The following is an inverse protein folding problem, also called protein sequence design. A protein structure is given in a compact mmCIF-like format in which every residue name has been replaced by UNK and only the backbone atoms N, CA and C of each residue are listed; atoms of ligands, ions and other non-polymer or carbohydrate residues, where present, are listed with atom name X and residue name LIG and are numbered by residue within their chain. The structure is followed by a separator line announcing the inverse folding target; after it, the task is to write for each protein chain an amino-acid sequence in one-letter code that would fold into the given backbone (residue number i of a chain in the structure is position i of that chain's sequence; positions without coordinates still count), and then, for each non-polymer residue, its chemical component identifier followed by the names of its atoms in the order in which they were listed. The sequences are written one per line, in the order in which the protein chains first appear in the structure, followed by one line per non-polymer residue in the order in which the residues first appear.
data_IF_000168506641
#
_entry.id   IF_000168506641
#
_cell.length_a   1.000
_cell.length_b   1.000
_cell.length_c   1.000
_cell.angle_alpha   90.00
_cell.angle_beta   90.00
_cell.angle_gamma   90.00
#
_symmetry.space_group_name_H-M   'P 1'
#
loop_
_entity.id
_entity.type
_entity.pdbx_description
1 polymer ?
#
# COMPACT_ATOMS: atom_id res chain seq x y z
N UNK A 1 -4.05 -38.23 -4.37
CA UNK A 1 -5.45 -39.26 -4.13
C UNK A 1 -6.85 -38.53 -4.30
N UNK A 2 -7.07 -38.15 -5.85
CA UNK A 2 -8.63 -37.66 -5.93
C UNK A 2 -9.28 -38.06 -5.12
N UNK A 3 -10.53 -36.97 -4.14
CA UNK A 3 -11.54 -37.12 -3.70
C UNK A 3 -12.34 -35.97 -3.88
N UNK A 4 -11.96 -35.09 -5.28
CA UNK A 4 -12.74 -33.61 -4.93
C UNK A 4 -13.93 -33.34 -6.87
N UNK A 5 -14.90 -34.60 -6.86
CA UNK A 5 -15.55 -34.65 -7.89
C UNK A 5 -17.33 -35.03 -8.23
N UNK A 6 -17.77 -35.44 -6.75
CA UNK A 6 -18.95 -35.18 -6.85
C UNK A 6 -20.62 -33.98 -6.63
N UNK A 7 -19.41 -33.55 -5.53
CA UNK A 7 -20.58 -32.21 -5.45
C UNK A 7 -20.78 -31.29 -6.50
N UNK A 8 -19.79 -30.99 -7.80
CA UNK A 8 -19.93 -29.91 -8.47
C UNK A 8 -21.09 -30.27 -9.88
N UNK A 9 -21.41 -31.55 -9.74
CA UNK A 9 -22.21 -32.02 -10.89
C UNK A 9 -23.55 -32.35 -10.11
N UNK A 10 -23.98 -32.00 -8.99
CA UNK A 10 -25.25 -31.85 -8.73
C UNK A 10 -26.16 -30.58 -8.30
N UNK A 11 -24.52 -29.90 -8.29
CA UNK A 11 -25.30 -28.65 -8.24
C UNK A 11 -25.80 -27.53 -9.65
N UNK A 12 -25.00 -28.50 -10.44
CA UNK A 12 -25.18 -27.83 -12.33
C UNK A 12 -26.33 -28.64 -12.44
N UNK A 13 -26.71 -29.45 -12.28
CA UNK A 13 -27.91 -30.41 -13.15
C UNK A 13 -29.05 -29.34 -12.32
N UNK A 14 -29.13 -29.12 -10.81
CA UNK A 14 -30.27 -28.38 -10.26
C UNK A 14 -30.36 -26.99 -11.00
N UNK A 15 -29.26 -26.58 -10.93
CA UNK A 15 -28.98 -24.99 -11.62
C UNK A 15 -29.82 -25.10 -13.12
N UNK A 16 -29.37 -25.86 -13.83
CA UNK A 16 -30.32 -25.89 -15.33
C UNK A 16 -31.33 -26.61 -15.54
N UNK A 17 -31.99 -27.76 -14.46
CA UNK A 17 -33.27 -27.66 -14.16
C UNK A 17 -34.28 -26.12 -13.63
N UNK A 18 -33.92 -25.06 -13.48
CA UNK A 18 -34.32 -24.04 -12.82
C UNK A 18 -34.21 -23.32 -14.23
N UNK A 19 -33.04 -22.84 -14.90
CA UNK A 19 -33.15 -22.20 -15.69
C UNK A 19 -34.13 -22.71 -16.76
N UNK A 20 -34.19 -23.72 -16.74
CA UNK A 20 -34.91 -24.18 -18.10
C UNK A 20 -36.43 -23.83 -17.65
N UNK A 21 -37.05 -23.97 -16.43
CA UNK A 21 -38.29 -23.90 -15.81
C UNK A 21 -38.67 -22.16 -15.77
N UNK A 22 -37.20 -21.42 -15.92
CA UNK A 22 -37.45 -19.88 -16.01
C UNK A 22 -37.74 -19.56 -17.61
N UNK A 23 -37.14 -20.34 -18.18
CA UNK A 23 -37.35 -20.09 -19.90
C UNK A 23 -38.91 -20.82 -20.53
N UNK A 24 -38.98 -21.11 -19.81
CA UNK A 24 -40.63 -22.08 -20.21
C UNK A 24 -41.74 -20.53 -19.82
N UNK A 25 -41.18 -19.34 -19.71
CA UNK A 25 -42.00 -18.24 -19.25
C UNK A 25 -41.77 -17.27 -19.71
N UNK A 26 -40.54 -17.54 -20.92
CA UNK A 26 -40.30 -16.18 -21.77
C UNK A 26 -40.34 -15.98 -22.76
N UNK A 27 -41.37 -17.16 -23.61
CA UNK A 27 -41.75 -17.15 -25.63
C UNK A 27 -43.30 -16.85 -25.13
N UNK A 28 -43.97 -15.54 -25.85
CA UNK A 28 -44.17 -14.49 -26.46
C UNK A 28 -43.82 -13.71 -25.85
N UNK A 29 -42.89 -12.16 -26.29
CA UNK A 29 -43.48 -11.04 -26.69
C UNK A 29 -42.19 -10.91 -27.10
N UNK A 30 -42.41 -10.73 -28.17
CA UNK A 30 -41.37 -10.09 -29.43
C UNK A 30 -41.89 -8.40 -29.61
N UNK A 31 -40.81 -7.49 -29.44
CA UNK A 31 -40.22 -5.68 -30.17
C UNK A 31 -39.68 -4.72 -28.76
N UNK A 32 -38.77 -4.55 -29.54
CA UNK A 32 -38.17 -2.75 -29.21
C UNK A 32 -38.48 -2.47 -27.70
N UNK A 33 -37.05 -2.21 -26.83
CA UNK A 33 -36.80 -1.02 -26.27
C UNK A 33 -36.36 -0.14 -26.66
N UNK A 34 -37.18 0.81 -26.69
CA UNK A 34 -37.20 2.63 -26.55
C UNK A 34 -37.05 2.68 -24.80
N UNK A 35 -36.38 3.66 -23.94
CA UNK A 35 -36.84 3.65 -23.06
C UNK A 35 -37.89 4.56 -22.56
N UNK A 36 -37.50 4.82 -20.97
CA UNK A 36 -38.21 6.14 -19.94
C UNK A 36 -39.28 5.45 -19.67
N UNK A 37 -38.99 5.96 -18.15
CA UNK A 37 -39.98 6.16 -17.03
C UNK A 37 -41.71 5.86 -16.62
N UNK A 38 -41.33 5.42 -15.45
CA UNK A 38 -42.43 5.44 -14.51
C UNK A 38 -43.77 6.00 -15.18
N UNK A 39 -45.23 5.05 -14.87
CA UNK A 39 -46.20 5.08 -14.47
C UNK A 39 -46.92 4.03 -13.84
N UNK A 40 -47.33 4.08 -13.41
CA UNK A 40 -48.67 2.85 -12.45
C UNK A 40 -49.72 2.37 -13.84
N UNK A 41 -49.67 0.68 -14.09
CA UNK A 41 -50.69 0.79 -15.41
C UNK A 41 -52.09 0.53 -14.61
N UNK A 42 -52.65 1.13 -14.87
CA UNK A 42 -54.75 1.13 -14.78
C UNK A 42 -55.14 -0.32 -14.93
N UNK A 43 -55.48 -0.96 -14.31
CA UNK A 43 -56.32 -2.48 -14.50
C UNK A 43 -57.85 -2.12 -14.48
N UNK A 44 -58.38 -1.90 -15.67
CA UNK A 44 -59.58 -1.97 -16.78
C UNK A 44 -59.70 -2.11 -17.94
N UNK A 45 -60.62 -3.52 -18.15
CA UNK A 45 -60.51 -3.83 -19.34
C UNK A 45 -60.34 -5.14 -19.66
N UNK A 46 -60.76 -6.00 -19.20
CA UNK A 46 -60.92 -7.31 -19.80
C UNK A 46 -62.79 -7.76 -19.67
N UNK A 47 -63.48 -7.51 -20.31
CA UNK A 47 -64.94 -8.49 -20.28
C UNK A 47 -64.67 -9.99 -20.28
N UNK A 48 -64.73 -10.71 -19.51
CA UNK A 48 -65.46 -12.07 -19.95
C UNK A 48 -67.03 -11.93 -19.71
N UNK A 49 -67.73 -12.28 -20.71
CA UNK A 49 -69.34 -12.32 -20.97
C UNK A 49 -69.50 -13.64 -20.26
N UNK A 50 -70.40 -13.38 -19.12
CA UNK A 50 -70.80 -14.64 -18.02
C UNK A 50 -71.44 -15.81 -18.71
N UNK A 51 -70.62 -16.69 -18.34
CA UNK A 51 -72.05 -18.36 -18.19
C UNK A 51 -70.82 -18.94 -16.97
N UNK A 52 -71.42 -18.68 -15.43
CA UNK A 52 -70.92 -19.13 -14.18
C UNK A 52 -69.88 -19.84 -14.51
N UNK A 53 -68.54 -20.15 -13.82
CA UNK A 53 -67.31 -20.35 -14.20
C UNK A 53 -66.46 -20.19 -12.44
N UNK A 54 -67.04 -20.08 -11.64
CA UNK A 54 -66.30 -19.28 -10.44
C UNK A 54 -65.36 -21.18 -10.15
N UNK A 55 -65.72 -22.03 -10.17
CA UNK A 55 -65.26 -23.35 -9.31
C UNK A 55 -63.25 -23.78 -10.49
N UNK A 56 -63.64 -23.70 -11.76
CA UNK A 56 -62.47 -23.54 -12.51
C UNK A 56 -61.15 -22.56 -11.81
N UNK A 57 -61.43 -21.27 -11.61
CA UNK A 57 -60.75 -20.28 -11.27
C UNK A 57 -60.23 -20.05 -9.56
N UNK A 58 -60.85 -20.61 -8.66
CA UNK A 58 -60.73 -21.09 -7.12
C UNK A 58 -60.14 -21.77 -6.82
N UNK A 59 -60.18 -23.43 -7.99
CA UNK A 59 -59.23 -24.54 -7.75
C UNK A 59 -57.61 -24.19 -8.49
N UNK A 60 -57.47 -23.20 -9.69
CA UNK A 60 -56.05 -22.62 -10.16
C UNK A 60 -55.61 -21.76 -8.87
N UNK A 61 -56.21 -21.45 -8.15
CA UNK A 61 -55.69 -20.22 -7.15
C UNK A 61 -55.19 -21.31 -5.89
N UNK A 62 -55.56 -22.44 -5.37
CA UNK A 62 -55.92 -23.11 -4.45
C UNK A 62 -54.47 -23.99 -4.94
N UNK A 63 -54.08 -24.38 -6.14
CA UNK A 63 -53.37 -24.92 -6.35
C UNK A 63 -52.00 -24.05 -6.46
N UNK A 64 -52.21 -22.90 -6.89
CA UNK A 64 -50.80 -21.79 -6.74
C UNK A 64 -50.45 -21.74 -5.62
N UNK A 65 -51.04 -21.96 -4.83
CA UNK A 65 -51.15 -21.15 -2.97
C UNK A 65 -49.76 -22.52 -2.72
N UNK A 66 -50.60 -23.74 -3.05
CA UNK A 66 -49.98 -25.05 -2.38
C UNK A 66 -48.26 -25.55 -2.94
N UNK A 67 -48.38 -24.73 -4.38
CA UNK A 67 -47.20 -24.42 -5.03
C UNK A 67 -46.20 -23.66 -4.13
N UNK A 68 -46.34 -22.35 -4.25
CA UNK A 68 -45.62 -21.55 -3.66
C UNK A 68 -45.15 -21.73 -2.02
N UNK A 69 -46.52 -22.33 -1.18
CA UNK A 69 -46.29 -23.04 -0.23
C UNK A 69 -44.97 -23.74 0.25
N UNK A 70 -45.00 -24.47 -0.86
CA UNK A 70 -44.11 -26.10 -1.17
C UNK A 70 -42.59 -25.55 -1.60
N UNK A 71 -42.54 -24.35 -2.20
CA UNK A 71 -41.03 -23.68 -3.21
C UNK A 71 -40.74 -22.88 -2.15
N UNK A 72 -41.30 -22.50 -0.94
CA UNK A 72 -40.80 -21.96 0.03
C UNK A 72 -40.27 -22.44 0.75
N UNK A 73 -41.25 -23.24 1.64
CA UNK A 73 -40.63 -24.47 2.46
C UNK A 73 -39.19 -25.46 2.15
N UNK A 74 -39.00 -25.48 0.92
CA UNK A 74 -37.56 -25.97 0.05
C UNK A 74 -36.69 -24.79 0.48
N UNK A 75 -36.89 -24.04 -0.10
CA UNK A 75 -36.35 -22.84 0.42
C UNK A 75 -35.46 -22.46 1.91
N UNK A 76 -36.56 -22.44 2.79
CA UNK A 76 -36.36 -22.49 4.02
C UNK A 76 -35.48 -23.81 4.74
N UNK A 77 -35.85 -24.78 4.11
CA UNK A 77 -35.07 -26.08 5.05
C UNK A 77 -33.75 -26.19 4.06
N UNK A 78 -33.99 -25.69 2.94
CA UNK A 78 -31.99 -25.46 2.13
C UNK A 78 -31.23 -24.42 3.12
N UNK A 79 -32.02 -23.82 3.07
CA UNK A 79 -31.06 -22.52 3.87
C UNK A 79 -30.48 -22.81 5.82
N UNK A 80 -31.39 -24.15 5.67
CA UNK A 80 -30.83 -24.84 7.55
C UNK A 80 -30.35 -25.53 6.90
N UNK A 81 -30.19 -26.62 5.68
CA UNK A 81 -29.06 -27.31 5.36
C UNK A 81 -27.74 -26.55 5.43
N UNK A 82 -27.85 -25.56 4.84
CA UNK A 82 -26.73 -24.33 4.28
C UNK A 82 -25.71 -24.00 5.74
N UNK A 83 -26.49 -23.66 6.50
CA UNK A 83 -26.20 -23.37 8.05
C UNK A 83 -25.59 -24.44 8.83
N UNK A 84 -26.48 -25.55 9.05
CA UNK A 84 -25.86 -26.77 9.40
C UNK A 84 -24.65 -27.40 8.63
N UNK A 85 -24.05 -26.83 7.50
CA UNK A 85 -22.86 -27.20 7.33
C UNK A 85 -21.70 -26.73 8.02
N UNK A 86 -21.80 -25.36 8.49
CA UNK A 86 -20.45 -24.75 9.07
C UNK A 86 -21.41 -23.94 10.61
N UNK A 87 -20.70 -24.57 11.68
CA UNK A 87 -20.16 -25.83 12.53
C UNK A 87 -20.95 -27.34 11.73
N UNK A 88 -20.49 -27.77 11.22
CA UNK A 88 -20.83 -29.31 10.61
C UNK A 88 -21.70 -30.29 11.69
N UNK A 89 -23.05 -30.15 11.29
CA UNK A 89 -24.29 -30.69 12.25
C UNK A 89 -25.00 -31.55 11.19
N UNK A 90 -24.47 -33.16 11.77
CA UNK A 90 -25.30 -34.33 10.70
C UNK A 90 -26.67 -34.26 10.75
N UNK A 91 -26.60 -34.14 12.04
CA UNK A 91 -28.76 -34.93 12.09
C UNK A 91 -29.24 -33.34 11.80
N UNK A 92 -28.82 -31.98 11.94
CA UNK A 92 -29.56 -30.81 11.22
C UNK A 92 -29.20 -31.07 9.42
N UNK A 93 -27.86 -31.70 9.09
CA UNK A 93 -28.33 -31.58 7.86
C UNK A 93 -28.75 -33.07 7.26
N UNK A 94 -29.55 -33.71 7.65
CA UNK A 94 -30.50 -34.94 7.88
C UNK A 94 -31.57 -34.52 7.66
N UNK A 95 -32.11 -33.87 8.67
CA UNK A 95 -33.51 -33.58 8.65
C UNK A 95 -33.69 -32.28 7.97
N UNK A 96 -32.70 -31.65 7.30
CA UNK A 96 -33.13 -30.33 6.42
C UNK A 96 -33.08 -31.36 5.04
N UNK A 97 -31.98 -31.98 4.63
CA UNK A 97 -32.35 -33.15 3.60
C UNK A 97 -33.98 -33.92 3.78
N UNK A 98 -34.21 -34.69 4.63
CA UNK A 98 -35.10 -34.85 4.63
C UNK A 98 -36.53 -34.18 4.56
N UNK A 99 -36.43 -33.11 5.07
CA UNK A 99 -37.70 -32.42 5.13
C UNK A 99 -37.40 -31.42 3.75
N UNK A 100 -36.35 -31.01 2.68
CA UNK A 100 -36.38 -30.85 1.20
C UNK A 100 -37.04 -32.08 0.83
N UNK A 101 -36.63 -33.20 1.00
CA UNK A 101 -37.37 -34.58 0.09
C UNK A 101 -38.85 -34.66 0.78
N UNK A 102 -39.06 -34.59 1.50
CA UNK A 102 -40.96 -35.00 1.84
C UNK A 102 -41.55 -33.51 0.92
N UNK A 103 -40.84 -32.33 0.98
CA UNK A 103 -41.66 -31.42 -0.33
C UNK A 103 -41.35 -31.55 -1.58
N UNK A 104 -40.36 -31.94 -1.95
CA UNK A 104 -40.24 -32.51 -3.41
C UNK A 104 -41.65 -33.60 -3.84
N UNK A 105 -41.44 -34.47 -3.13
CA UNK A 105 -42.92 -35.42 -3.28
C UNK A 105 -44.04 -35.08 -2.88
N UNK A 106 -44.24 -34.66 -1.86
CA UNK A 106 -45.69 -33.35 -1.89
C UNK A 106 -45.85 -32.54 -3.42
N UNK A 107 -44.97 -31.89 -3.50
CA UNK A 107 -44.94 -31.08 -4.98
C UNK A 107 -45.03 -32.14 -6.03
N UNK A 108 -44.63 -33.38 -6.05
CA UNK A 108 -44.70 -34.31 -7.05
C UNK A 108 -46.05 -34.93 -7.15
N UNK A 109 -46.66 -34.96 -5.83
CA UNK A 109 -48.02 -35.36 -5.97
C UNK A 109 -49.29 -34.72 -6.57
N UNK A 110 -49.38 -33.32 -6.30
CA UNK A 110 -49.90 -32.00 -6.63
C UNK A 110 -49.75 -31.75 -7.86
N UNK A 111 -48.59 -31.97 -8.56
CA UNK A 111 -48.15 -32.11 -10.16
C UNK A 111 -48.97 -33.39 -11.11
N UNK A 112 -49.01 -34.52 -10.30
CA UNK A 112 -49.99 -35.51 -10.72
C UNK A 112 -50.95 -35.56 -10.66
N UNK A 113 -52.02 -34.55 -9.26
CA UNK A 113 -52.91 -34.69 -9.46
C UNK A 113 -53.67 -33.57 -10.11
N UNK A 114 -53.15 -32.40 -10.24
CA UNK A 114 -53.52 -31.95 -11.54
C UNK A 114 -53.30 -32.27 -13.04
N UNK A 115 -52.25 -33.30 -13.50
CA UNK A 115 -52.47 -33.94 -15.02
C UNK A 115 -53.75 -35.06 -14.81
N UNK A 116 -54.41 -35.48 -13.83
CA UNK A 116 -55.22 -36.48 -14.00
C UNK A 116 -56.48 -36.03 -13.98
N UNK A 117 -56.55 -34.51 -13.72
CA UNK A 117 -58.20 -33.60 -13.21
C UNK A 117 -58.48 -33.98 -12.06
N UNK A 118 -57.74 -34.51 -11.16
CA UNK A 118 -58.49 -34.95 -9.99
C UNK A 118 -58.47 -33.82 -8.71
N UNK A 119 -58.53 -32.74 -9.21
CA UNK A 119 -58.42 -31.64 -7.96
C UNK A 119 -60.08 -31.29 -7.57
N UNK A 120 -61.05 -32.01 -7.78
CA UNK A 120 -62.31 -31.58 -6.98
C UNK A 120 -62.65 -32.87 -5.99
N UNK A 121 -61.48 -33.63 -5.36
CA UNK A 121 -61.52 -34.00 -3.77
C UNK A 121 -61.10 -32.73 -2.41
N UNK A 122 -62.51 -32.34 -1.85
CA UNK A 122 -62.32 -30.93 -1.49
C UNK A 122 -61.88 -31.34 -0.06
N UNK A 123 -61.06 -32.61 0.25
CA UNK A 123 -60.71 -32.65 1.55
C UNK A 123 -59.00 -33.06 1.81
N UNK A 124 -58.14 -33.09 0.95
CA UNK A 124 -56.58 -33.32 0.94
C UNK A 124 -55.89 -32.25 0.85
N UNK A 125 -56.43 -31.28 0.17
CA UNK A 125 -55.49 -29.86 0.01
C UNK A 125 -55.62 -28.93 1.47
N UNK A 126 -54.70 -28.21 1.75
CA UNK A 126 -54.76 -26.65 2.90
C UNK A 126 -56.00 -25.70 1.74
N UNK A 127 -56.51 -25.02 2.50
CA UNK A 127 -57.25 -23.71 1.92
C UNK A 127 -56.31 -23.08 1.31
N UNK A 128 -56.91 -22.32 0.01
CA UNK A 128 -55.69 -20.97 -0.63
C UNK A 128 -54.96 -20.18 0.75
N UNK A 129 -55.80 -19.61 1.50
CA UNK A 129 -55.07 -18.62 2.91
C UNK A 129 -54.36 -19.14 3.58
N UNK A 130 -54.40 -20.55 3.92
CA UNK A 130 -53.36 -21.15 4.43
C UNK A 130 -52.27 -21.56 4.62
N UNK A 131 -52.15 -22.29 3.25
CA UNK A 131 -51.29 -22.17 1.70
C UNK A 131 -50.25 -20.67 2.03
N UNK A 132 -50.68 -19.42 1.72
CA UNK A 132 -50.53 -18.44 1.82
C UNK A 132 -50.34 -17.87 3.22
N UNK A 133 -50.29 -18.40 4.27
CA UNK A 133 -49.94 -18.23 5.78
C UNK A 133 -48.39 -19.19 5.74
N UNK A 134 -48.54 -20.25 5.22
CA UNK A 134 -47.20 -21.07 5.03
C UNK A 134 -46.44 -20.72 4.37
N UNK A 135 -46.73 -20.01 3.43
CA UNK A 135 -45.57 -19.21 2.13
C UNK A 135 -44.65 -18.72 3.04
N UNK A 136 -45.28 -17.35 3.74
CA UNK A 136 -45.10 -16.26 4.41
C UNK A 136 -44.24 -16.75 5.61
N UNK A 137 -45.01 -17.79 6.51
CA UNK A 137 -43.83 -18.45 7.60
C UNK A 137 -42.71 -18.53 7.05
N UNK A 138 -42.69 -19.70 5.97
CA UNK A 138 -41.65 -19.92 5.29
C UNK A 138 -40.05 -19.25 4.74
N UNK A 139 -41.17 -18.33 3.74
CA UNK A 139 -40.12 -17.14 3.80
C UNK A 139 -39.78 -16.22 4.99
N UNK A 140 -40.33 -16.06 6.16
CA UNK A 140 -39.87 -15.49 7.00
C UNK A 140 -38.66 -16.49 8.19
N UNK A 141 -39.00 -17.53 7.79
CA UNK A 141 -37.99 -18.38 8.44
C UNK A 141 -36.53 -18.64 7.67
N UNK A 142 -36.74 -18.37 6.33
CA UNK A 142 -35.41 -18.20 5.89
C UNK A 142 -34.48 -16.98 5.90
N UNK A 143 -35.21 -15.82 5.53
CA UNK A 143 -34.93 -14.67 6.35
C UNK A 143 -34.38 -14.51 7.79
N UNK A 144 -34.68 -14.80 8.69
CA UNK A 144 -34.36 -15.27 9.57
C UNK A 144 -32.94 -16.36 9.97
N UNK A 145 -33.17 -17.15 9.47
CA UNK A 145 -31.70 -18.01 8.70
C UNK A 145 -30.76 -17.19 8.43
N UNK A 146 -30.67 -16.90 7.23
CA UNK A 146 -29.81 -15.82 6.64
C UNK A 146 -29.37 -14.84 7.08
N UNK A 147 -30.51 -13.88 8.13
CA UNK A 147 -29.68 -12.97 9.26
C UNK A 147 -28.86 -13.11 9.98
N UNK A 148 -29.47 -14.38 11.09
CA UNK A 148 -28.57 -15.03 11.61
C UNK A 148 -27.11 -15.20 11.18
N UNK A 149 -27.24 -16.05 9.95
CA UNK A 149 -25.91 -16.26 9.49
C UNK A 149 -25.02 -14.95 9.00
N UNK A 150 -25.74 -13.86 8.25
CA UNK A 150 -24.72 -12.71 8.29
C UNK A 150 -24.37 -12.25 9.29
N UNK A 151 -24.92 -12.02 10.70
CA UNK A 151 -24.50 -11.75 11.94
C UNK A 151 -23.27 -12.22 12.73
N UNK A 152 -23.70 -13.53 12.44
CA UNK A 152 -22.16 -14.33 12.81
C UNK A 152 -21.13 -14.23 12.02
N UNK A 153 -20.99 -13.74 10.60
CA UNK A 153 -19.76 -13.59 10.11
C UNK A 153 -19.71 -12.32 9.80
N UNK A 154 -20.53 -11.65 10.35
CA UNK A 154 -19.97 -10.14 10.61
C UNK A 154 -18.93 -9.54 12.21
N UNK A 155 -19.78 -10.72 13.39
CA UNK A 155 -19.09 -10.36 14.37
C UNK A 155 -17.84 -10.96 13.86
N UNK A 156 -17.79 -12.16 13.57
CA UNK A 156 -16.03 -13.11 13.11
C UNK A 156 -15.27 -12.30 12.72
N UNK A 157 -15.60 -10.87 11.47
CA UNK A 157 -15.03 -10.14 11.01
C UNK A 157 -14.66 -9.30 12.03
N UNK A 158 -15.52 -8.76 12.75
CA UNK A 158 -15.36 -8.14 13.60
C UNK A 158 -14.22 -8.05 14.17
N UNK A 159 -14.35 -9.31 15.30
CA UNK A 159 -13.01 -10.08 16.18
C UNK A 159 -11.50 -9.97 15.13
N UNK A 160 -11.45 -10.72 13.98
CA UNK A 160 -10.74 -10.68 13.27
C UNK A 160 -9.93 -8.96 12.72
N UNK A 161 -10.83 -8.11 12.70
CA UNK A 161 -10.25 -6.92 12.30
C UNK A 161 -9.70 -6.43 13.69
N UNK A 162 -10.14 -6.49 14.77
CA UNK A 162 -9.80 -6.05 16.29
C UNK A 162 -8.61 -6.88 16.63
N UNK A 163 -8.44 -8.39 16.45
CA UNK A 163 -7.00 -8.87 16.68
C UNK A 163 -6.21 -8.23 15.33
N UNK A 164 -6.08 -7.87 14.47
CA UNK A 164 -4.96 -7.58 13.38
C UNK A 164 -4.68 -6.14 13.60
N UNK A 165 -5.61 -4.80 14.28
CA UNK A 165 -5.36 -3.86 14.66
C UNK A 165 -4.22 -4.05 15.85
N UNK A 166 -4.49 -5.41 16.53
CA UNK A 166 -3.44 -5.43 17.74
C UNK A 166 -2.24 -6.07 17.46
N UNK A 167 -2.03 -6.89 16.33
CA UNK A 167 -1.17 -7.10 16.09
C UNK A 167 -0.32 -5.90 15.03
N UNK A 168 -1.03 -5.15 14.17
CA UNK A 168 -0.17 -4.00 13.98
C UNK A 168 0.38 -2.76 15.07
N UNK A 169 -0.25 -2.80 16.11
CA UNK A 169 -0.03 -1.64 17.02
C UNK A 169 1.29 -2.91 17.94
N UNK A 170 1.50 -4.08 18.33
CA UNK A 170 2.47 -4.71 18.48
C UNK A 170 4.03 -4.78 17.66
N UNK A 171 3.64 -4.86 16.62
CA UNK A 171 4.70 -4.71 15.16
C UNK A 171 5.20 -3.25 15.11
N UNK A 172 4.54 -2.15 15.69
CA UNK A 172 4.69 -0.51 15.46
C UNK A 172 5.78 -0.34 16.59
N UNK A 173 5.03 -1.11 18.10
CA UNK A 173 5.93 -0.96 18.90
C UNK A 173 7.30 -1.74 18.43
N UNK A 174 7.44 -2.90 18.43
CA UNK A 174 8.75 -3.50 18.17
C UNK A 174 9.64 -2.77 16.79
N UNK A 175 9.00 -1.98 15.99
CA UNK A 175 9.80 -1.07 15.16
C UNK A 175 9.93 -0.03 16.21
N UNK A 176 9.94 0.66 16.59
CA UNK A 176 9.81 1.87 17.33
C UNK A 176 11.07 1.33 18.35
N UNK A 177 11.04 0.23 19.33
CA UNK A 177 11.83 -0.22 19.89
C UNK A 177 13.48 -0.36 19.18
N UNK A 178 13.30 -1.16 18.03
CA UNK A 178 14.42 -1.66 17.56
C UNK A 178 15.12 -0.40 16.87
N UNK A 179 14.17 0.17 16.59
CA UNK A 179 14.66 1.94 16.02
C UNK A 179 15.34 2.89 17.32
N UNK A 180 14.66 2.68 18.52
CA UNK A 180 15.68 3.54 19.52
C UNK A 180 17.16 2.23 19.83
N UNK A 181 16.89 1.27 19.81
CA UNK A 181 18.22 0.77 19.87
C UNK A 181 19.44 0.76 18.91
N UNK A 182 18.82 0.55 17.41
CA UNK A 182 19.78 1.13 16.20
C UNK A 182 19.85 2.36 16.58
N UNK A 183 19.23 3.09 16.73
CA UNK A 183 19.95 4.62 17.13
C UNK A 183 20.88 5.05 18.30
N UNK A 184 20.18 3.97 19.61
CA UNK A 184 21.12 3.84 20.84
C UNK A 184 22.62 3.78 20.45
N UNK A 185 22.68 2.27 20.08
CA UNK A 185 23.90 1.60 19.53
C UNK A 185 24.48 2.84 18.54
N UNK A 186 23.97 3.05 17.32
CA UNK A 186 25.06 3.88 16.68
C UNK A 186 25.49 5.66 17.88
N UNK A 187 24.34 5.69 18.70
CA UNK A 187 24.97 7.08 19.25
C UNK A 187 25.78 6.61 20.44
N UNK A 188 25.97 5.42 20.83
CA UNK A 188 26.84 5.27 21.58
C UNK A 188 28.01 5.09 21.58
N UNK A 189 28.31 4.55 20.00
CA UNK A 189 29.37 4.58 19.29
C UNK A 189 30.07 6.00 19.06
N UNK A 190 29.15 7.46 19.47
CA UNK A 190 29.64 8.87 19.12
C UNK A 190 29.14 9.41 20.45
N UNK A 191 28.97 9.01 21.73
CA UNK A 191 28.70 9.47 22.53
C UNK A 191 29.81 9.73 23.80
N UNK A 192 30.79 9.18 24.45
CA UNK A 192 32.19 8.96 24.97
C UNK A 192 32.97 9.61 23.68
N UNK A 193 33.23 10.44 23.33
CA UNK A 193 34.17 11.35 22.09
C UNK A 193 34.39 12.33 22.72
N UNK A 194 36.20 12.20 23.29
CA UNK A 194 36.58 13.39 23.59
C UNK A 194 37.35 14.05 22.32
N UNK A 195 37.98 15.47 22.22
CA UNK A 195 38.48 16.06 21.28
C UNK A 195 39.91 15.23 20.78
N UNK A 196 39.92 14.92 22.13
CA UNK A 196 41.79 14.71 21.59
C UNK A 196 41.83 13.07 21.24
N UNK A 197 40.51 12.29 21.25
CA UNK A 197 40.40 10.99 21.13
C UNK A 197 39.58 10.56 19.40
N UNK A 198 40.13 11.55 18.74
CA UNK A 198 39.04 11.87 17.53
C UNK A 198 40.27 10.92 16.73
N UNK A 199 39.42 9.89 16.39
CA UNK A 199 39.59 8.47 14.76
C UNK A 199 39.15 8.74 13.53
N UNK A 200 39.61 8.55 12.41
CA UNK A 200 38.90 8.36 11.49
C UNK A 200 37.91 6.79 11.30
N UNK A 201 37.96 5.95 12.18
CA UNK A 201 36.67 5.06 12.83
C UNK A 201 35.23 6.18 12.83
N UNK A 202 35.38 7.13 13.97
CA UNK A 202 34.48 8.20 14.17
C UNK A 202 33.58 8.82 13.23
N UNK A 203 34.59 9.13 12.31
CA UNK A 203 34.24 9.85 11.15
C UNK A 203 32.98 9.10 9.75
N UNK A 204 34.11 7.78 9.81
CA UNK A 204 33.95 6.98 8.75
C UNK A 204 32.29 6.56 9.27
N UNK A 205 32.18 6.14 10.42
CA UNK A 205 30.71 5.82 10.85
C UNK A 205 29.62 6.93 10.75
N UNK A 206 29.72 8.02 11.40
CA UNK A 206 29.19 9.33 10.68
C UNK A 206 28.93 9.30 10.18
N UNK A 207 29.74 9.61 8.82
CA UNK A 207 29.41 9.21 7.29
C UNK A 207 28.52 8.04 6.62
N UNK A 208 28.81 6.92 6.98
CA UNK A 208 28.20 5.61 6.71
C UNK A 208 26.93 6.09 7.21
N UNK A 209 26.50 6.97 7.98
CA UNK A 209 24.65 7.55 8.65
C UNK A 209 24.20 8.31 7.92
N UNK A 210 25.41 9.46 7.48
CA UNK A 210 25.03 10.62 6.64
C UNK A 210 24.62 9.95 5.20
N UNK A 211 25.14 9.18 4.64
CA UNK A 211 24.85 8.24 3.34
C UNK A 211 23.63 7.69 3.66
N UNK A 212 23.21 6.76 4.30
CA UNK A 212 21.94 6.30 5.05
C UNK A 212 20.99 7.54 4.57
N UNK A 213 21.02 8.69 5.12
CA UNK A 213 20.24 9.47 5.65
C UNK A 213 19.63 10.13 4.26
N UNK A 214 21.17 10.19 3.23
CA UNK A 214 20.78 11.00 2.22
C UNK A 214 19.89 10.01 1.14
N UNK A 215 20.10 8.93 0.92
CA UNK A 215 19.44 7.73 0.70
C UNK A 215 17.77 7.32 0.95
N UNK A 216 17.68 7.59 2.25
CA UNK A 216 16.51 7.65 2.92
C UNK A 216 15.42 9.02 2.48
N UNK A 217 16.27 10.09 2.80
CA UNK A 217 15.69 11.08 1.80
C UNK A 217 15.40 11.25 0.19
N UNK A 218 16.49 10.54 -0.56
CA UNK A 218 16.48 10.42 -2.03
C UNK A 218 14.63 9.59 -2.24
N UNK A 219 14.67 8.72 -1.23
CA UNK A 219 13.65 7.21 -1.29
C UNK A 219 12.01 8.47 -1.55
N UNK A 220 12.04 9.22 -0.45
CA UNK A 220 10.96 9.83 -0.50
C UNK A 220 10.74 11.12 -1.03
N UNK A 221 11.94 12.10 -1.61
CA UNK A 221 11.88 12.62 -2.78
C UNK A 221 11.45 12.09 -4.02
N UNK A 222 11.74 10.91 -4.52
CA UNK A 222 11.37 9.80 -5.43
C UNK A 222 9.80 9.71 -5.09
N UNK A 223 9.34 9.35 -4.30
CA UNK A 223 7.94 8.88 -3.68
C UNK A 223 7.05 9.89 -4.65
N UNK A 224 7.59 10.91 -4.08
CA UNK A 224 6.46 12.58 -4.16
C UNK A 224 6.92 12.94 -5.54
N UNK A 225 7.49 12.53 -6.21
CA UNK A 225 7.66 12.81 -7.60
C UNK A 225 6.92 12.04 -8.45
N UNK A 226 6.66 10.50 -8.07
CA UNK A 226 5.58 9.77 -8.72
C UNK A 226 4.34 9.91 -8.23
N UNK A 227 4.07 10.82 -6.98
CA UNK A 227 2.98 10.72 -6.70
C UNK A 227 2.30 11.44 -7.64
N UNK A 228 3.50 12.88 -7.59
CA UNK A 228 3.16 14.44 -8.61
C UNK A 228 2.86 14.18 -9.81
N UNK A 229 3.07 12.57 -10.49
CA UNK A 229 3.42 12.44 -11.88
C UNK A 229 4.18 13.03 -12.45
N UNK A 230 5.06 12.89 -11.70
CA UNK A 230 6.55 13.69 -12.71
C UNK A 230 7.41 12.70 -13.35
N UNK A 231 8.22 13.18 -14.33
CA UNK A 231 8.74 11.95 -15.05
C UNK A 231 10.24 11.92 -14.70
N UNK A 232 10.54 10.85 -13.79
CA UNK A 232 11.88 10.55 -12.99
C UNK A 232 12.72 9.97 -14.08
N UNK A 233 12.45 10.09 -15.03
CA UNK A 233 13.68 9.85 -16.55
C UNK A 233 14.01 11.08 -17.15
N UNK A 234 13.22 11.48 -16.86
CA UNK A 234 13.25 13.24 -17.63
C UNK A 234 14.12 13.84 -16.48
N UNK A 235 13.61 13.59 -15.08
CA UNK A 235 14.96 14.18 -14.20
C UNK A 235 15.79 13.71 -14.03
N UNK A 236 15.83 12.46 -14.17
CA UNK A 236 17.51 11.61 -13.88
C UNK A 236 18.22 12.09 -15.17
N UNK A 237 17.80 12.01 -16.56
CA UNK A 237 18.49 12.96 -17.53
C UNK A 237 18.98 14.37 -17.32
N UNK A 238 18.23 15.14 -16.98
CA UNK A 238 18.50 16.49 -16.72
C UNK A 238 19.74 16.52 -15.86
N UNK A 239 19.32 15.66 -14.95
CA UNK A 239 20.24 15.44 -13.81
C UNK A 239 22.49 15.25 -14.12
N UNK A 240 21.98 14.07 -15.05
CA UNK A 240 23.36 13.12 -16.00
C UNK A 240 22.91 12.75 -16.86
N UNK A 241 22.79 13.87 -18.54
CA UNK A 241 22.44 13.86 -19.71
C UNK A 241 22.81 12.61 -20.09
N UNK A 242 24.23 12.14 -20.19
CA UNK A 242 24.69 11.37 -20.77
C UNK A 242 24.85 10.23 -20.35
N UNK A 243 24.05 9.83 -19.18
CA UNK A 243 23.94 8.06 -18.61
C UNK A 243 22.76 7.48 -19.95
N UNK A 244 23.51 6.64 -20.67
CA UNK A 244 23.22 6.11 -21.37
C UNK A 244 22.33 4.61 -20.63
N UNK A 245 21.67 5.13 -20.34
CA UNK A 245 20.40 4.21 -19.54
C UNK A 245 20.61 2.48 -19.58
N UNK A 246 21.39 1.71 -18.74
CA UNK A 246 21.71 0.39 -18.32
C UNK A 246 20.54 -0.03 -17.71
N UNK A 247 20.08 0.09 -16.76
CA UNK A 247 18.79 -0.18 -16.21
C UNK A 247 18.29 1.38 -15.17
N UNK A 248 17.14 0.63 -15.38
CA UNK A 248 15.83 1.29 -14.20
C UNK A 248 16.24 1.30 -12.81
N UNK A 249 17.23 0.58 -12.17
CA UNK A 249 17.86 0.93 -10.84
C UNK A 249 18.91 1.96 -10.57
N UNK A 250 19.60 2.38 -11.52
CA UNK A 250 20.27 3.23 -11.67
C UNK A 250 19.81 4.68 -11.50
N UNK A 251 18.92 4.84 -11.71
CA UNK A 251 17.87 6.41 -11.11
C UNK A 251 18.36 6.56 -9.69
N UNK A 252 17.98 5.98 -8.84
CA UNK A 252 18.58 6.01 -7.44
C UNK A 252 19.99 6.91 -7.23
N UNK A 253 20.98 6.01 -7.91
CA UNK A 253 22.52 6.54 -7.87
C UNK A 253 22.31 8.30 -8.23
N UNK A 254 21.51 8.39 -9.50
CA UNK A 254 20.84 9.59 -10.13
C UNK A 254 20.98 10.97 -9.35
N UNK A 255 19.86 10.55 -8.58
CA UNK A 255 19.44 11.31 -7.28
C UNK A 255 20.58 11.34 -6.16
N UNK A 256 20.93 10.18 -5.68
CA UNK A 256 21.42 10.17 -4.62
C UNK A 256 23.14 11.48 -4.94
N UNK A 257 23.60 11.32 -6.09
CA UNK A 257 24.42 11.99 -6.63
C UNK A 257 24.27 13.24 -6.58
N UNK A 258 22.73 14.02 -7.30
CA UNK A 258 22.19 15.44 -6.95
C UNK A 258 22.04 15.65 -5.43
N UNK A 259 21.48 14.97 -4.44
CA UNK A 259 21.19 15.33 -3.11
C UNK A 259 22.56 15.72 -2.91
N UNK A 260 23.53 14.59 -3.14
CA UNK A 260 24.89 14.37 -2.50
C UNK A 260 25.85 15.68 -2.28
N UNK A 261 25.81 16.25 -4.32
CA UNK A 261 26.15 17.21 -4.41
C UNK A 261 25.67 17.92 -4.36
N UNK A 262 24.51 18.91 -3.65
CA UNK A 262 23.84 20.13 -3.28
C UNK A 262 24.39 20.02 -1.76
N UNK A 263 24.03 18.95 -0.78
CA UNK A 263 24.43 18.98 0.52
C UNK A 263 25.79 19.24 0.47
N UNK A 264 26.83 18.61 0.41
CA UNK A 264 28.31 18.56 0.35
C UNK A 264 29.03 20.02 -0.34
N UNK A 265 27.78 21.07 -0.87
CA UNK A 265 28.45 22.07 -1.97
C UNK A 265 28.56 22.67 -0.34
N UNK A 266 29.97 23.56 -1.05
CA UNK A 266 30.96 24.53 0.07
C UNK A 266 31.27 23.79 1.56
N UNK A 267 31.38 22.28 1.78
CA UNK A 267 31.71 21.75 2.65
C UNK A 267 33.33 21.90 3.00
N UNK A 268 34.32 22.49 2.10
CA UNK A 268 35.24 22.60 2.17
C UNK A 268 35.82 24.15 2.96
N UNK A 269 34.31 25.28 3.21
CA UNK A 269 34.65 26.02 3.63
C UNK A 269 33.74 25.91 5.22
N UNK A 270 34.22 26.51 6.42
CA UNK A 270 33.94 26.34 7.69
C UNK A 270 32.62 26.69 8.09
N UNK A 271 32.46 27.53 7.23
CA UNK A 271 30.31 28.22 7.56
C UNK A 271 30.05 27.29 6.37
N UNK A 272 30.06 26.59 5.15
CA UNK A 272 29.42 26.39 4.11
C UNK A 272 29.11 27.67 3.25
N UNK A 273 29.99 29.08 3.40
CA UNK A 273 29.56 29.89 2.49
C UNK A 273 28.38 30.73 2.97
N UNK A 274 28.27 30.51 4.23
CA UNK A 274 27.14 30.82 4.81
C UNK A 274 27.50 32.95 5.43
N UNK A 275 28.91 33.20 5.14
CA UNK A 275 29.22 34.34 5.56
C UNK A 275 29.34 34.36 7.04
N UNK A 276 29.85 33.39 8.20
CA UNK A 276 30.16 33.26 9.21
C UNK A 276 30.99 33.65 9.61
N UNK A 277 31.20 34.15 11.14
CA UNK A 277 32.88 34.34 11.26
C UNK A 277 33.75 32.90 11.55
N UNK A 278 35.26 32.94 11.35
CA UNK A 278 35.90 31.53 11.49
C UNK A 278 35.89 30.90 12.93
N UNK A 279 35.42 29.74 12.98
CA UNK A 279 35.15 28.84 14.41
C UNK A 279 36.34 28.03 14.44
N UNK A 280 36.61 28.05 15.61
CA UNK A 280 38.27 27.38 16.44
C UNK A 280 37.37 25.46 16.04
N UNK A 281 38.67 24.85 16.15
CA UNK A 281 37.96 23.53 16.56
C UNK A 281 37.43 22.75 17.68
N UNK A 282 37.78 23.54 18.87
CA UNK A 282 37.01 23.43 19.97
C UNK A 282 35.34 24.13 19.98
N UNK A 283 35.03 24.82 19.59
CA UNK A 283 33.76 25.30 19.16
C UNK A 283 32.81 24.33 18.12
N UNK A 284 32.88 23.68 17.25
CA UNK A 284 32.77 22.75 16.07
C UNK A 284 32.61 21.18 16.89
N UNK A 285 33.79 21.38 17.96
CA UNK A 285 33.42 19.88 18.51
C UNK A 285 32.03 20.33 19.64
N UNK A 286 32.16 21.30 20.05
CA UNK A 286 31.29 21.42 21.22
C UNK A 286 29.67 21.24 20.59
N UNK A 287 29.87 22.06 19.44
CA UNK A 287 28.47 22.22 18.38
C UNK A 287 28.00 20.64 18.04
N UNK A 288 28.88 19.65 17.68
CA UNK A 288 28.70 18.54 17.31
C UNK A 288 28.06 17.95 18.52
N UNK A 289 28.25 18.08 19.90
CA UNK A 289 28.45 17.18 21.21
C UNK A 289 27.15 17.68 21.44
N UNK A 290 26.40 18.93 21.60
CA UNK A 290 25.08 19.54 21.45
C UNK A 290 23.90 19.17 20.93
N UNK A 291 24.45 18.91 19.54
CA UNK A 291 23.48 18.64 18.73
C UNK A 291 23.66 17.01 17.67
N UNK A 292 24.18 16.09 18.76
CA UNK A 292 23.71 14.73 18.71
C UNK A 292 22.95 14.46 19.65
N UNK A 293 22.94 15.19 20.77
CA UNK A 293 21.68 14.19 21.29
C UNK A 293 20.23 15.39 21.29
N UNK A 294 20.31 16.52 20.65
CA UNK A 294 19.14 16.62 20.55
C UNK A 294 17.64 16.39 19.38
N UNK A 295 16.95 16.76 19.52
CA UNK A 295 15.87 16.39 19.06
C UNK A 295 15.96 16.98 17.45
N UNK A 296 15.60 16.34 16.11
CA UNK A 296 15.52 17.50 15.13
C UNK A 296 14.55 18.87 15.40
N UNK A 297 13.42 18.79 16.45
CA UNK A 297 12.60 19.68 16.36
C UNK A 297 13.41 20.79 17.44
N UNK A 298 14.31 20.22 18.59
CA UNK A 298 14.93 21.22 19.39
C UNK A 298 16.30 21.91 18.50
N UNK A 299 16.82 21.33 17.71
CA UNK A 299 18.11 21.95 16.74
C UNK A 299 18.00 23.04 15.94
N UNK A 300 16.71 23.21 15.56
CA UNK A 300 16.39 24.39 15.00
C UNK A 300 15.81 25.75 15.94
N UNK A 301 16.05 26.00 16.95
CA UNK A 301 15.82 27.00 17.81
C UNK A 301 16.80 28.08 16.66
N UNK A 302 15.95 29.59 16.78
CA UNK A 302 15.77 30.45 16.10
C UNK A 302 17.05 30.84 15.57
N UNK A 303 17.77 31.57 14.71
CA UNK A 303 19.34 31.74 14.27
C UNK A 303 20.20 30.87 14.16
N UNK A 304 20.14 29.77 14.31
CA UNK A 304 22.01 29.32 14.28
C UNK A 304 22.58 29.08 13.14
N UNK A 305 23.59 28.20 12.98
CA UNK A 305 23.95 28.35 11.47
C UNK A 305 23.87 27.08 11.26
N UNK A 306 23.38 26.52 12.21
CA UNK A 306 22.58 25.15 11.47
C UNK A 306 21.19 25.54 10.67
N UNK A 307 20.59 26.10 11.61
CA UNK A 307 19.26 26.80 10.78
C UNK A 307 19.86 27.26 9.29
N UNK A 308 20.36 28.29 9.48
CA UNK A 308 20.75 28.59 7.87
C UNK A 308 21.18 28.04 6.92
N UNK A 309 21.77 26.74 7.50
CA UNK A 309 22.25 26.01 6.34
C UNK A 309 21.27 25.17 6.01
N UNK A 310 20.36 24.72 7.03
CA UNK A 310 19.14 24.22 6.56
C UNK A 310 18.40 24.73 5.21
N UNK A 311 18.25 25.66 5.95
CA UNK A 311 16.83 26.57 5.18
C UNK A 311 17.99 27.05 3.59
N UNK A 312 18.91 27.68 3.51
CA UNK A 312 19.78 27.50 2.02
C UNK A 312 19.82 26.55 1.50
N UNK A 313 20.12 25.09 2.00
CA UNK A 313 20.19 23.82 0.96
C UNK A 313 18.55 23.31 1.02
N UNK A 314 17.33 23.49 1.58
CA UNK A 314 16.05 23.54 1.15
C UNK A 314 15.96 23.88 -0.15
N UNK A 315 16.08 25.36 0.19
CA UNK A 315 15.63 26.29 -0.67
C UNK A 315 16.55 26.47 -2.03
N UNK A 316 17.13 25.45 -2.04
CA UNK A 316 18.51 25.51 -3.41
C UNK A 316 17.97 23.89 -3.59
N UNK A 317 17.54 22.97 -3.04
CA UNK A 317 16.86 21.63 -3.50
C UNK A 317 16.42 21.29 -4.09
N UNK A 318 14.99 22.00 -3.37
CA UNK A 318 13.98 21.69 -3.33
C UNK A 318 13.08 23.45 -4.42
N UNK A 319 12.91 22.80 -5.63
CA UNK A 319 12.57 23.80 -6.98
C UNK A 319 10.83 24.52 -6.18
N UNK A 320 10.23 25.92 -6.46
CA UNK A 320 9.42 25.84 -6.26
C UNK A 320 8.18 25.11 -6.88
N UNK A 321 8.69 24.57 -8.20
CA UNK A 321 7.24 23.98 -8.96
C UNK A 321 7.62 22.73 -8.47
N UNK A 322 8.46 22.05 -7.91
CA UNK A 322 8.22 20.77 -7.17
C UNK A 322 7.70 21.01 -5.75
N UNK A 323 7.53 21.95 -5.18
CA UNK A 323 7.04 21.95 -3.94
C UNK A 323 5.69 22.54 -4.37
N UNK A 324 5.09 23.37 -5.00
CA UNK A 324 3.96 23.55 -5.45
C UNK A 324 3.45 22.07 -5.83
N UNK A 325 4.06 21.37 -6.79
CA UNK A 325 3.65 19.75 -7.06
C UNK A 325 3.07 18.89 -6.15
N UNK A 326 4.15 18.60 -4.84
CA UNK A 326 4.12 17.90 -3.89
C UNK A 326 2.82 18.48 -3.12
N UNK A 327 2.47 19.67 -2.65
CA UNK A 327 2.12 19.98 -1.33
C UNK A 327 0.78 20.89 -2.11
N UNK A 328 0.81 21.30 -3.28
CA UNK A 328 -0.15 22.20 -3.61
C UNK A 328 0.01 23.25 -3.21
N UNK A 329 0.94 23.83 -2.82
CA UNK A 329 1.43 25.05 -2.41
C UNK A 329 2.69 25.77 -2.52
N UNK A 330 2.91 27.13 -1.62
CA UNK A 330 4.71 27.29 -1.61
C UNK A 330 4.15 27.49 -0.14
N UNK A 331 3.80 27.48 0.95
CA UNK A 331 3.17 27.60 2.33
C UNK A 331 4.36 27.12 3.03
N UNK A 332 4.79 26.29 2.81
CA UNK A 332 6.27 25.36 3.52
C UNK A 332 7.65 26.17 2.86
N UNK A 333 7.75 26.29 1.87
CA UNK A 333 8.94 27.27 1.22
C UNK A 333 8.70 28.56 1.99
N UNK A 334 7.61 29.12 2.15
CA UNK A 334 7.10 30.31 2.65
C UNK A 334 7.84 30.74 4.09
N UNK A 335 7.38 29.89 4.99
CA UNK A 335 7.66 29.24 6.60
C UNK A 335 9.40 28.84 6.48
N UNK A 336 9.81 28.29 5.80
CA UNK A 336 11.53 27.94 5.41
C UNK A 336 12.26 28.65 5.32
N UNK A 337 11.76 29.97 4.38
CA UNK A 337 12.54 31.15 3.52
C UNK A 337 12.40 32.84 4.81
N UNK A 338 11.06 32.51 5.86
CA UNK A 338 11.15 33.37 6.80
C UNK A 338 11.81 33.13 7.63
N UNK A 339 12.13 32.00 8.01
CA UNK A 339 13.08 31.33 9.48
C UNK A 339 12.27 31.24 10.32
N UNK A 340 11.29 31.53 10.75
CA UNK A 340 10.05 31.74 11.46
C UNK A 340 9.53 30.18 12.06
N UNK A 341 9.44 29.23 11.20
CA UNK A 341 9.47 27.89 11.64
C UNK A 341 9.55 26.54 10.55
N UNK A 342 9.18 25.78 10.57
CA UNK A 342 9.44 24.09 9.87
C UNK A 342 8.21 23.88 9.39
N UNK A 343 8.49 23.10 8.03
CA UNK A 343 7.09 22.39 7.80
C UNK A 343 6.77 21.25 8.45
N UNK A 344 5.67 21.36 9.19
CA UNK A 344 5.23 19.80 9.59
C UNK A 344 4.99 18.34 8.87
N UNK A 345 5.79 18.60 7.99
CA UNK A 345 5.60 17.28 6.78
C UNK A 345 6.80 16.31 6.77
N UNK A 346 6.06 15.13 6.40
CA UNK A 346 7.32 13.87 6.73
C UNK A 346 8.43 14.29 5.78
N UNK A 347 7.58 15.00 4.51
CA UNK A 347 9.21 15.26 3.15
C UNK A 347 10.35 16.01 3.88
N UNK A 348 9.97 17.58 4.64
CA UNK A 348 10.86 18.17 6.01
C UNK A 348 11.74 17.35 7.06
N UNK A 349 10.83 16.30 7.32
CA UNK A 349 11.42 16.07 8.77
C UNK A 349 12.18 14.75 7.99
N UNK A 350 12.43 14.18 7.11
CA UNK A 350 13.52 13.31 6.47
C UNK A 350 14.63 14.21 5.84
N UNK A 351 14.37 15.52 5.56
CA UNK A 351 15.38 16.63 4.77
C UNK A 351 16.18 17.23 6.14
N UNK A 352 15.32 17.50 7.06
CA UNK A 352 15.95 17.80 8.49
C UNK A 352 17.23 16.75 8.88
N UNK A 353 16.32 15.56 8.90
CA UNK A 353 17.53 14.86 9.39
C UNK A 353 18.98 14.20 8.87
N UNK A 354 18.51 14.51 7.36
CA UNK A 354 19.50 14.15 6.63
C UNK A 354 20.77 15.47 6.66
N UNK A 355 19.96 17.01 6.44
CA UNK A 355 20.82 17.99 6.96
C UNK A 355 21.18 17.90 8.13
N UNK A 356 20.73 17.48 9.24
CA UNK A 356 21.32 17.33 10.61
C UNK A 356 22.99 16.34 10.22
N UNK A 357 23.11 15.26 9.79
CA UNK A 357 23.56 14.66 9.59
C UNK A 357 25.15 15.03 8.67
N UNK A 358 24.58 15.85 7.87
CA UNK A 358 25.51 16.34 7.06
C UNK A 358 26.18 17.80 7.56
N UNK A 359 25.49 18.51 8.37
CA UNK A 359 25.93 19.37 9.79
C UNK A 359 26.95 18.85 10.63
N UNK A 360 26.58 17.34 11.58
CA UNK A 360 27.22 17.18 12.32
C UNK A 360 28.29 16.30 11.86
N UNK A 361 28.41 16.39 10.69
CA UNK A 361 29.66 15.43 10.10
C UNK A 361 30.68 16.58 9.78
N UNK A 362 29.83 17.74 9.23
CA UNK A 362 31.12 18.82 8.75
C UNK A 362 31.74 19.29 10.09
N UNK A 363 30.70 19.43 11.69
CA UNK A 363 31.70 19.75 12.87
C UNK A 363 32.59 18.45 13.14
N UNK A 364 32.48 17.28 12.67
CA UNK A 364 33.28 16.44 13.47
C UNK A 364 34.51 16.73 12.30
N UNK A 365 34.56 16.78 10.79
CA UNK A 365 35.47 17.45 9.74
C UNK A 365 36.30 18.45 10.11
N UNK A 366 36.06 19.63 11.07
CA UNK A 366 36.41 20.40 11.53
C UNK A 366 37.36 20.41 12.59
N UNK A 367 36.43 19.71 13.31
CA UNK A 367 37.27 19.30 14.78
C UNK A 367 38.60 18.31 14.79
N UNK A 368 38.59 17.87 13.14
CA UNK A 368 40.00 16.87 13.31
C UNK A 368 41.15 18.07 13.09
N UNK A 369 42.52 17.59 13.11
CA UNK A 369 43.95 18.74 13.27
C UNK A 369 43.87 19.66 12.11
N UNK A 370 45.27 19.62 12.02
CA UNK A 370 45.60 21.08 10.79
C UNK A 370 44.50 21.10 9.70
N UNK A 371 44.63 22.20 9.03
CA UNK A 371 44.14 21.76 7.73
C UNK A 371 43.90 21.03 6.59
N UNK A 372 45.76 20.65 6.45
CA UNK A 372 46.53 19.88 5.68
C UNK A 372 46.19 18.75 5.42
N UNK A 373 45.34 18.05 6.94
CA UNK A 373 45.59 16.86 7.05
C UNK A 373 43.62 16.07 7.12
N UNK A 374 43.24 17.08 5.92
CA UNK A 374 41.64 17.42 5.81
C UNK A 374 41.11 17.56 4.69
N UNK A 375 40.88 16.78 3.52
CA UNK A 375 40.11 17.29 2.27
C UNK A 375 39.04 16.07 1.99
N UNK A 376 37.95 17.15 1.29
CA UNK A 376 36.79 16.33 0.52
C UNK A 376 37.53 16.45 -0.76
N UNK A 377 37.17 15.29 -1.36
CA UNK A 377 37.28 15.03 -3.06
C UNK A 377 36.47 14.24 -3.56
N UNK A 378 35.89 14.44 -4.67
CA UNK A 378 35.14 13.40 -5.82
C UNK A 378 36.08 13.38 -6.85
N UNK A 379 35.57 12.23 -7.83
CA UNK A 379 36.28 11.69 -8.46
C UNK A 379 35.80 12.14 -9.99
N UNK A 380 36.65 12.77 -10.90
CA UNK A 380 36.12 13.24 -12.10
C UNK A 380 35.50 12.20 -12.98
N UNK A 381 34.52 12.92 -13.79
CA UNK A 381 34.14 11.98 -15.26
C UNK A 381 35.08 11.55 -15.94
N UNK A 382 35.01 10.22 -16.21
CA UNK A 382 35.94 9.84 -17.28
C UNK A 382 37.38 9.48 -16.76
N UNK A 383 37.38 9.15 -15.07
CA UNK A 383 38.90 9.16 -14.72
C UNK A 383 38.53 7.32 -14.73
N UNK A 384 39.75 7.05 -14.70
CA UNK A 384 39.83 5.41 -14.44
C UNK A 384 39.46 5.29 -12.37
N UNK A 385 38.96 4.31 -12.93
CA UNK A 385 38.47 3.66 -11.31
C UNK A 385 39.79 2.98 -10.45
N UNK A 386 39.66 3.90 -9.04
CA UNK A 386 40.84 3.49 -8.52
C UNK A 386 40.46 2.76 -7.17
N UNK A 387 40.71 1.72 -6.72
CA UNK A 387 39.95 0.67 -5.67
C UNK A 387 40.47 1.43 -3.73
N UNK A 388 41.87 2.23 -4.54
CA UNK A 388 41.87 2.71 -3.11
C UNK A 388 41.34 4.01 -2.66
N UNK A 389 41.06 5.07 -3.34
CA UNK A 389 40.03 5.99 -3.54
C UNK A 389 38.66 6.11 -3.88
N UNK A 390 38.26 5.07 -4.46
CA UNK A 390 36.61 4.70 -4.84
C UNK A 390 36.09 4.00 -4.41
N UNK A 391 34.68 3.59 -4.77
CA UNK A 391 33.79 2.26 -4.18
C UNK A 391 32.82 2.42 -4.94
N UNK A 392 33.14 1.34 -5.90
CA UNK A 392 31.81 1.07 -6.90
C UNK A 392 30.02 1.16 -6.16
N UNK A 393 29.41 1.79 -6.88
CA UNK A 393 28.10 1.49 -6.15
C UNK A 393 26.97 0.18 -6.95
N UNK A 394 27.49 0.29 -7.65
CA UNK A 394 26.88 -1.11 -9.19
C UNK A 394 27.86 -2.09 -9.14
N UNK A 395 27.84 -2.91 -8.20
CA UNK A 395 29.37 -4.30 -7.77
C UNK A 395 28.76 -5.25 -8.34
N UNK A 396 27.42 -5.38 -8.26
CA UNK A 396 26.35 -7.09 -8.72
C UNK A 396 26.40 -7.65 -10.37
N UNK A 397 26.65 -6.07 -10.85
CA UNK A 397 26.62 -6.83 -12.51
C UNK A 397 27.83 -6.99 -13.46
N UNK A 398 29.05 -6.51 -12.59
CA UNK A 398 30.14 -6.49 -13.22
C UNK A 398 31.01 -7.72 -13.49
N UNK A 399 30.13 -8.75 -12.71
CA UNK A 399 31.27 -9.92 -12.36
C UNK A 399 30.35 -11.32 -13.84
N UNK A 400 29.86 -10.84 -14.70
CA UNK A 400 29.52 -11.69 -15.46
C UNK A 400 29.64 -11.82 -16.82
N UNK A 401 30.41 -10.40 -17.56
CA UNK A 401 30.50 -10.27 -18.50
C UNK A 401 32.14 -10.96 -19.22
N UNK A 402 31.84 -12.06 -18.99
CA UNK A 402 33.38 -13.39 -19.41
C UNK A 402 33.61 -12.61 -20.62
N UNK A 403 34.86 -12.99 -21.21
CA UNK A 403 35.74 -13.04 -22.59
C UNK A 403 35.24 -11.70 -23.54
N UNK A 404 36.49 -10.23 -23.60
CA UNK A 404 36.64 -9.55 -24.86
C UNK A 404 37.41 -8.20 -24.17
N UNK A 405 38.40 -8.02 -24.25
CA UNK A 405 39.67 -6.78 -24.17
C UNK A 405 39.29 -5.82 -23.01
N UNK A 406 40.13 -6.16 -21.89
CA UNK A 406 40.20 -5.40 -20.88
C UNK A 406 40.22 -3.29 -20.55
N UNK A 407 38.98 -3.32 -21.34
CA UNK A 407 38.89 -1.81 -20.30
C UNK A 407 38.79 -1.11 -19.45
N UNK A 408 39.93 -0.76 -18.66
CA UNK A 408 39.66 -0.42 -17.25
C UNK A 408 37.94 0.51 -16.92
N UNK A 409 37.34 0.05 -16.28
CA UNK A 409 36.27 0.85 -16.13
C UNK A 409 36.33 2.39 -15.63
N UNK A 410 35.38 3.35 -16.24
CA UNK A 410 35.59 4.69 -16.33
C UNK A 410 34.64 5.32 -15.26
N UNK A 411 35.03 6.23 -14.74
CA UNK A 411 33.66 6.91 -13.84
C UNK A 411 33.02 7.49 -14.18
N UNK A 412 31.52 7.16 -14.53
CA UNK A 412 30.36 8.00 -14.88
C UNK A 412 30.20 9.27 -13.98
N UNK A 413 30.26 9.30 -12.57
CA UNK A 413 29.55 10.26 -12.05
C UNK A 413 30.15 9.97 -10.33
N UNK A 414 30.28 11.25 -9.50
CA UNK A 414 30.37 10.30 -8.36
C UNK A 414 29.04 10.96 -7.62
N UNK A 415 28.84 9.78 -6.64
CA UNK A 415 27.62 9.23 -6.10
C UNK A 415 27.58 10.03 -4.86
N UNK A 416 28.66 9.66 -4.28
CA UNK A 416 29.11 10.40 -2.71
C UNK A 416 30.11 11.14 -3.12
N UNK A 417 30.66 12.25 -2.20
CA UNK A 417 31.86 12.03 -2.36
C UNK A 417 33.07 11.58 -1.04
N UNK A 418 34.22 11.46 -1.10
CA UNK A 418 34.95 11.18 -0.38
C UNK A 418 36.00 11.87 0.80
N UNK A 419 36.75 11.36 1.39
CA UNK A 419 37.03 12.24 2.34
C UNK A 419 39.03 11.74 2.84
N UNK A 420 39.96 13.11 3.14
CA UNK A 420 40.48 12.04 3.90
C UNK A 420 41.25 13.00 5.01
N UNK A 421 40.81 12.04 6.52
CA UNK A 421 41.24 12.50 7.41
C UNK A 421 42.60 12.40 7.94
N UNK A 422 43.05 12.91 8.32
CA UNK A 422 44.98 12.17 8.83
C UNK A 422 45.13 11.39 7.61
N UNK A 423 45.79 10.74 7.78
CA UNK A 423 46.21 9.50 7.26
C UNK A 423 45.05 8.39 6.67
N UNK A 424 43.74 8.62 6.88
CA UNK A 424 43.07 8.07 6.39
C UNK A 424 42.30 8.25 5.25
N UNK A 425 42.06 7.34 4.14
CA UNK A 425 41.39 7.38 3.03
C UNK A 425 40.21 6.52 3.21
N UNK A 426 38.74 8.09 3.45
CA UNK A 426 37.19 7.17 2.51
C UNK A 426 37.21 7.44 1.49
N UNK A 427 36.77 6.08 0.75
CA UNK A 427 37.02 6.15 -0.57
C UNK A 427 35.36 6.94 -0.78
N UNK A 428 35.72 7.87 -2.43
CA UNK A 428 34.29 8.65 -2.71
C UNK A 428 33.39 6.97 -3.48
N UNK A 429 31.70 7.24 -3.10
CA UNK A 429 31.17 6.45 -3.84
C UNK A 429 30.62 6.90 -5.37
N UNK A 430 31.01 5.92 -6.47
CA UNK A 430 31.12 6.31 -7.85
C UNK A 430 30.31 5.39 -8.41
N UNK A 431 30.02 5.98 -9.59
CA UNK A 431 29.22 5.26 -10.42
C UNK A 431 30.07 4.61 -11.82
N UNK A 432 30.19 3.85 -12.20
CA UNK A 432 30.81 3.51 -13.36
C UNK A 432 29.93 3.50 -14.43
N UNK A 433 31.28 3.39 -15.65
CA UNK A 433 30.09 3.35 -17.03
C UNK A 433 31.40 2.54 -17.59
N UNK A 434 31.43 1.34 -18.65
CA UNK A 434 31.83 0.84 -19.68
C UNK A 434 31.77 1.77 -20.59
N UNK A 435 32.99 2.15 -21.28
CA UNK A 435 33.59 3.33 -22.07
C UNK A 435 32.79 3.10 -23.44
N UNK A 436 31.44 3.93 -23.96
CA UNK A 436 31.48 3.26 -25.41
C UNK A 436 32.06 4.82 -26.24
N UNK A 437 32.40 4.67 -27.24
CA UNK A 437 33.49 5.60 -28.47
C UNK A 437 32.39 6.64 -28.80
#
# INVERSE_FOLDING_TARGET
MDATRPALAFTTTLSKAFTNLLRLTRVDSNSGSGGVALSEPDLHNFKFSGKNSDEPDKEMDKLAANIFAGISAIKASYAQLQVAQLPYDPDAIQSADRAVVAELKRLSALKQSFLKNQLAGEDVQPAPLDAQIDEQRNLLKTYKITTAKLDSELRSKESEIVSLQSELQAAKKWRRFLEARLRSDLTAALSDLHLSGLNAGHFLTLFRRTIKSIGSFVKIMTREMGSAVWDIDAAARAIQPDLHRRNSEDRVFVFESYVSRLMFSDFQNPDFGLGEPPRDRRRFFKEFSELKCLKPKECFEKKSQFGMFCRKKYLGMVHPRMEAAFFGGLDNRAMVSSGEGFPATDFFHVFAEMARQVWLLHCLFFSFGAAEEKTIFEARRGSRFSEVYMESVAEEEATSADGGGARTPAVGFTVVPGFKVGRTVIQCRVYLITGDS
#
